data_IF_183254361288
#
_entry.id   IF_183254361288
#
_cell.length_a   1.000
_cell.length_b   1.000
_cell.length_c   1.000
_cell.angle_alpha   90.00
_cell.angle_beta   90.00
_cell.angle_gamma   90.00
#
_symmetry.space_group_name_H-M   'P 1'
#
loop_
_entity.id
_entity.type
_entity.pdbx_description
1 polymer ?
#
# COMPACT_ATOMS: atom_id res chain seq x y z
N UNK A 1 -6.43 18.64 -15.36
CA UNK A 1 -7.36 17.06 -15.17
C UNK A 1 -6.63 16.05 -14.71
N UNK A 2 -5.66 16.33 -13.59
CA UNK A 2 -5.16 15.01 -12.91
C UNK A 2 -5.97 15.13 -11.85
N UNK A 3 -6.00 16.60 -11.31
CA UNK A 3 -6.73 16.59 -9.91
C UNK A 3 -8.46 16.45 -9.97
N UNK A 4 -9.12 16.48 -11.33
CA UNK A 4 -10.06 15.68 -11.12
C UNK A 4 -10.52 14.49 -11.16
N UNK A 5 -9.37 13.85 -11.19
CA UNK A 5 -9.16 12.04 -11.36
C UNK A 5 -9.27 11.83 -9.96
N UNK A 6 -7.99 12.33 -8.86
CA UNK A 6 -7.65 11.56 -7.70
C UNK A 6 -9.47 12.26 -6.68
N UNK A 7 -9.92 13.15 -7.13
CA UNK A 7 -11.44 13.71 -6.62
C UNK A 7 -12.54 12.68 -7.12
N UNK A 8 -12.82 12.36 -8.02
CA UNK A 8 -13.13 11.52 -8.02
C UNK A 8 -13.52 10.33 -8.24
N UNK A 9 -12.30 9.51 -8.35
CA UNK A 9 -11.76 8.75 -7.16
C UNK A 9 -12.16 8.25 -5.94
N UNK A 10 -12.14 9.47 -5.07
CA UNK A 10 -12.29 9.80 -3.72
C UNK A 10 -13.67 9.69 -3.36
N UNK A 11 -14.73 9.82 -4.37
CA UNK A 11 -16.56 9.79 -3.86
C UNK A 11 -16.87 8.43 -4.15
N UNK A 12 -16.28 7.28 -5.27
CA UNK A 12 -16.63 5.90 -5.72
C UNK A 12 -15.81 4.70 -4.28
N UNK A 13 -14.51 5.68 -3.77
CA UNK A 13 -14.01 4.95 -2.72
C UNK A 13 -15.17 4.68 -1.79
N UNK A 14 -15.53 3.41 -1.06
CA UNK A 14 -16.38 3.11 0.25
C UNK A 14 -15.51 3.31 1.54
N UNK A 15 -13.80 4.10 1.25
CA UNK A 15 -12.66 4.32 2.27
C UNK A 15 -13.47 5.98 3.14
N UNK A 16 -14.23 6.63 2.23
CA UNK A 16 -15.11 7.76 2.62
C UNK A 16 -16.17 7.49 3.62
N UNK A 17 -17.08 6.44 3.34
CA UNK A 17 -17.84 6.15 4.67
C UNK A 17 -17.90 6.14 6.18
N UNK A 18 -19.03 6.68 6.68
CA UNK A 18 -19.04 6.50 8.18
C UNK A 18 -17.98 5.35 8.80
N UNK A 19 -16.91 6.19 9.39
CA UNK A 19 -16.08 5.07 10.46
C UNK A 19 -14.67 4.37 9.37
N UNK A 20 -14.56 4.53 8.01
CA UNK A 20 -13.91 4.65 7.29
C UNK A 20 -12.79 5.43 6.72
N UNK A 21 -13.34 7.01 6.72
CA UNK A 21 -12.66 7.84 6.09
C UNK A 21 -11.44 7.82 7.24
N UNK A 22 -10.27 9.31 7.16
CA UNK A 22 -9.64 9.51 7.00
C UNK A 22 -7.94 9.32 6.97
N UNK A 23 -7.80 8.19 6.16
CA UNK A 23 -6.97 7.83 5.94
C UNK A 23 -6.21 8.13 4.55
N UNK A 24 -5.04 7.72 3.78
CA UNK A 24 -3.99 8.23 3.09
C UNK A 24 -4.07 6.99 1.70
N UNK A 25 -3.99 7.31 0.71
CA UNK A 25 -3.83 6.08 -0.37
C UNK A 25 -2.47 6.19 -1.19
N UNK A 26 -1.70 7.32 -0.92
CA UNK A 26 -0.42 7.60 -1.20
C UNK A 26 0.61 8.54 -0.19
N UNK A 27 1.29 7.99 -0.14
CA UNK A 27 2.54 9.09 0.91
C UNK A 27 3.86 8.54 1.10
N UNK A 28 5.02 9.39 1.73
CA UNK A 28 6.15 8.72 1.60
C UNK A 28 6.69 9.43 2.81
N UNK A 29 7.30 8.54 3.76
CA UNK A 29 7.82 8.61 5.21
C UNK A 29 9.41 9.41 5.06
N UNK A 30 10.12 9.66 5.95
CA UNK A 30 11.19 10.77 6.00
C UNK A 30 12.75 10.03 5.45
N UNK A 31 12.36 8.59 5.68
CA UNK A 31 13.20 7.64 5.66
C UNK A 31 13.48 7.12 3.76
N UNK A 32 12.38 8.06 2.82
CA UNK A 32 12.29 7.85 1.45
C UNK A 32 11.48 6.69 1.43
N UNK A 33 10.41 5.65 2.08
CA UNK A 33 9.62 4.71 1.69
C UNK A 33 8.04 5.02 1.14
N UNK A 34 8.00 4.82 0.13
CA UNK A 34 6.68 5.06 -0.67
C UNK A 34 5.70 3.83 -0.11
N UNK A 35 4.55 4.49 -0.39
CA UNK A 35 3.36 3.70 -0.26
C UNK A 35 2.25 3.59 -0.76
N UNK A 36 1.59 3.25 -1.76
CA UNK A 36 0.63 3.08 -2.40
C UNK A 36 -0.85 2.26 -2.47
N UNK A 37 -1.94 2.64 -2.31
CA UNK A 37 -3.34 2.10 -1.99
C UNK A 37 -3.59 2.17 -3.80
N UNK A 38 -3.90 1.09 -4.54
CA UNK A 38 -4.60 1.28 -5.74
C UNK A 38 -5.92 0.61 -5.35
N UNK A 39 -6.84 1.20 -6.60
CA UNK A 39 -8.39 0.89 -6.25
C UNK A 39 -8.47 -0.77 -6.98
N UNK A 40 -9.07 -1.62 -6.64
CA UNK A 40 -9.61 -2.75 -7.54
C UNK A 40 -11.06 -2.78 -8.12
N UNK A 41 -11.11 -2.51 -9.46
CA UNK A 41 -12.52 -2.45 -10.19
C UNK A 41 -13.06 -3.49 -10.36
N UNK A 42 -13.40 -4.14 -9.46
CA UNK A 42 -14.58 -5.61 -9.38
C UNK A 42 -15.28 -5.23 -8.68
N UNK A 43 -16.59 -5.81 -9.46
CA UNK A 43 -17.65 -5.91 -8.55
C UNK A 43 -17.74 -6.59 -6.81
N UNK A 44 -18.09 -5.48 -5.91
CA UNK A 44 -17.67 -6.21 -4.13
C UNK A 44 -19.06 -7.11 -4.21
N UNK A 45 -19.07 -7.65 -3.26
CA UNK A 45 -19.85 -8.36 -2.74
C UNK A 45 -20.95 -7.31 -1.88
N UNK A 46 -22.50 -7.82 -2.12
CA UNK A 46 -23.29 -6.48 -1.76
C UNK A 46 -23.31 -6.08 -0.22
N UNK A 47 -23.15 -6.71 1.12
CA UNK A 47 -22.78 -6.61 2.15
C UNK A 47 -21.44 -6.55 2.58
N UNK A 48 -20.57 -5.48 2.62
CA UNK A 48 -19.21 -5.08 2.96
C UNK A 48 -19.52 -3.91 3.92
N UNK A 49 -21.02 -3.77 4.32
CA UNK A 49 -20.46 -2.46 5.71
C UNK A 49 -19.47 -3.21 6.61
N UNK A 50 -19.18 -4.03 7.14
CA UNK A 50 -18.71 -4.64 8.48
C UNK A 50 -16.81 -4.68 7.67
N UNK A 51 -16.51 -3.86 6.19
CA UNK A 51 -15.18 -4.50 5.91
C UNK A 51 -14.82 -2.70 6.24
N UNK A 52 -13.40 -3.43 7.11
CA UNK A 52 -12.49 -2.32 7.24
C UNK A 52 -12.44 -0.96 5.98
N UNK A 53 -12.06 0.02 6.45
CA UNK A 53 -11.59 1.29 5.81
C UNK A 53 -10.09 1.05 5.16
N UNK A 54 -9.81 0.94 4.31
CA UNK A 54 -8.27 0.68 3.24
C UNK A 54 -7.16 1.88 3.52
N UNK A 55 -7.54 2.96 3.81
CA UNK A 55 -6.38 4.26 3.63
C UNK A 55 -5.66 3.98 4.99
N UNK A 56 -6.02 3.57 6.31
CA UNK A 56 -5.32 3.38 6.89
C UNK A 56 -3.52 2.41 6.83
N UNK A 57 -3.95 1.74 5.78
CA UNK A 57 -3.03 0.74 5.02
C UNK A 57 -1.40 1.49 4.93
N UNK A 58 -1.54 2.02 4.04
CA UNK A 58 -0.19 3.21 3.33
C UNK A 58 -0.03 4.11 4.64
N UNK A 59 -0.79 4.91 5.83
CA UNK A 59 -0.10 5.78 7.41
C UNK A 59 0.13 4.72 8.28
N UNK A 60 -0.08 3.64 8.52
CA UNK A 60 0.08 2.75 9.16
C UNK A 60 1.60 1.90 8.82
N UNK A 61 1.61 1.55 7.79
CA UNK A 61 3.32 1.40 7.00
C UNK A 61 4.12 2.21 6.67
N UNK A 62 3.56 3.61 6.12
CA UNK A 62 4.75 4.56 6.57
C UNK A 62 5.22 5.14 8.11
N UNK A 63 4.46 5.04 9.11
CA UNK A 63 4.70 5.50 10.55
C UNK A 63 5.74 4.15 10.53
N UNK A 64 5.31 2.76 11.20
CA UNK A 64 5.69 1.78 11.25
C UNK A 64 7.32 1.28 10.88
N UNK A 65 7.37 1.79 9.50
CA UNK A 65 8.64 1.57 8.79
C UNK A 65 9.29 2.74 9.10
N UNK A 66 8.82 3.88 9.33
CA UNK A 66 10.03 5.08 9.36
C UNK A 66 10.79 4.87 11.42
N UNK A 67 9.87 4.15 11.83
CA UNK A 67 10.61 3.75 13.67
C UNK A 67 11.12 2.51 13.44
N UNK A 68 11.25 1.77 12.41
CA UNK A 68 11.78 0.84 11.96
C UNK A 68 10.85 -0.85 12.74
N UNK A 69 9.93 -0.47 12.82
CA UNK A 69 9.02 -1.37 13.38
C UNK A 69 8.41 -2.38 12.68
N UNK A 70 8.50 -2.44 11.10
CA UNK A 70 8.13 -2.85 10.16
C UNK A 70 9.28 -2.86 8.89
N UNK A 71 9.40 -3.50 7.87
CA UNK A 71 9.83 -3.88 6.92
C UNK A 71 8.67 -4.12 5.80
N UNK A 72 8.88 -3.65 4.57
CA UNK A 72 7.73 -3.39 3.19
C UNK A 72 7.16 -5.07 3.13
N UNK A 73 8.55 -6.24 3.67
CA UNK A 73 7.80 -7.37 3.62
C UNK A 73 7.10 -8.39 4.80
N UNK A 74 7.48 -7.73 5.52
CA UNK A 74 7.25 -8.16 7.11
C UNK A 74 5.27 -7.60 7.12
N UNK A 75 5.32 -6.20 6.47
CA UNK A 75 4.13 -5.69 6.66
C UNK A 75 3.09 -6.39 5.44
N UNK A 76 3.60 -6.49 4.06
CA UNK A 76 3.11 -7.36 3.21
C UNK A 76 2.45 -8.64 3.76
N UNK A 77 3.43 -9.21 4.34
CA UNK A 77 2.86 -10.21 5.14
C UNK A 77 1.92 -10.28 5.89
N UNK A 78 1.66 -9.63 7.12
CA UNK A 78 0.79 -9.33 7.77
C UNK A 78 -0.36 -8.59 7.46
N UNK A 79 -0.51 -7.96 6.47
CA UNK A 79 -1.86 -7.57 5.64
C UNK A 79 -2.43 -8.45 4.84
N UNK A 80 -1.64 -9.62 4.09
CA UNK A 80 -1.77 -11.05 3.38
C UNK A 80 -3.22 -11.51 3.94
N UNK A 81 -2.36 -11.93 5.63
CA UNK A 81 -2.92 -12.73 6.21
C UNK A 81 -4.54 -12.35 6.70
N UNK A 82 -4.44 -10.86 6.69
CA UNK A 82 -6.30 -10.01 6.85
C UNK A 82 -6.36 -9.67 6.20
N UNK A 83 -6.28 -9.88 4.84
CA UNK A 83 -6.62 -9.61 3.47
C UNK A 83 -8.08 -9.30 3.49
N UNK A 84 -8.52 -10.45 3.67
CA UNK A 84 -10.28 -11.02 3.93
C UNK A 84 -11.32 -9.35 4.79
N UNK A 85 -10.70 -9.08 5.47
CA UNK A 85 -10.93 -7.97 6.27
C UNK A 85 -11.18 -6.73 5.50
N UNK A 86 -10.67 -6.47 4.53
CA UNK A 86 -10.92 -5.10 3.54
C UNK A 86 -11.61 -5.56 2.35
N UNK A 87 -12.45 -4.37 1.70
CA UNK A 87 -12.86 -4.22 0.39
C UNK A 87 -11.99 -4.75 -0.32
N UNK A 88 -11.44 -5.67 -1.67
CA UNK A 88 -10.28 -5.35 -2.67
C UNK A 88 -9.73 -4.44 -3.04
N UNK A 89 -8.68 -4.56 -3.04
CA UNK A 89 -7.61 -3.73 -3.20
C UNK A 89 -6.29 -3.85 -3.63
N UNK A 90 -5.34 -3.19 -3.84
CA UNK A 90 -4.00 -3.41 -3.96
C UNK A 90 -3.13 -2.48 -3.76
N UNK A 91 -2.25 -2.91 -3.05
CA UNK A 91 -1.34 -2.68 -2.11
C UNK A 91 0.48 -2.51 -2.39
N UNK A 92 1.05 -0.82 -3.43
CA UNK A 92 2.60 -1.28 -3.40
C UNK A 92 3.65 -0.78 -2.53
N UNK A 93 4.44 -1.51 -1.91
CA UNK A 93 5.30 -0.91 -1.05
C UNK A 93 6.45 -1.03 -1.75
N UNK A 94 7.26 0.61 -1.25
CA UNK A 94 8.07 0.85 -1.80
C UNK A 94 9.66 1.24 -1.06
N UNK A 95 10.66 0.48 -0.28
CA UNK A 95 11.26 0.54 0.66
C UNK A 95 13.32 0.25 -0.09
N UNK A 96 13.46 1.71 0.49
CA UNK A 96 15.14 1.02 0.71
C UNK A 96 16.17 0.49 1.40
N UNK A 97 16.81 -0.58 0.37
CA UNK A 97 17.34 -1.47 1.63
C UNK A 97 18.39 -0.91 2.31
N UNK A 98 18.18 -0.45 3.50
CA UNK A 98 18.99 -0.12 4.18
C UNK A 98 19.82 -1.88 5.26
N UNK A 99 20.97 -1.98 4.70
CA UNK A 99 21.27 -3.18 4.81
C UNK A 99 22.33 -2.94 6.37
N UNK A 100 21.92 -3.26 7.21
CA UNK A 100 22.30 -3.25 8.59
C UNK A 100 24.06 -3.54 8.99
N UNK A 101 24.73 -2.16 8.76
CA UNK A 101 26.67 -2.72 8.70
C UNK A 101 27.17 -2.58 7.82
N UNK A 102 26.45 -2.09 6.23
CA UNK A 102 26.97 -1.85 5.40
C UNK A 102 26.63 0.09 5.12
N UNK A 103 27.30 0.78 5.01
CA UNK A 103 27.48 1.72 4.81
C UNK A 103 27.25 2.38 3.26
N UNK A 104 25.97 1.71 3.37
CA UNK A 104 25.44 2.35 1.47
C UNK A 104 25.06 3.61 1.71
N UNK A 105 26.28 4.52 1.02
CA UNK A 105 25.08 6.00 0.69
C UNK A 105 23.93 5.86 0.49
N UNK A 106 23.59 6.40 1.36
CA UNK A 106 21.94 6.26 0.73
C UNK A 106 21.19 6.55 -0.27
N UNK A 107 22.39 7.21 -1.38
CA UNK A 107 22.44 6.99 -2.46
C UNK A 107 22.28 5.77 -3.66
N UNK A 108 23.11 4.72 -3.29
CA UNK A 108 22.77 3.83 -3.67
C UNK A 108 22.38 2.29 -3.25
N UNK A 109 21.28 2.42 -2.12
CA UNK A 109 21.25 1.91 -1.93
C UNK A 109 19.63 1.20 -2.84
N UNK A 110 19.75 0.19 -3.25
CA UNK A 110 18.51 -0.64 -4.00
C UNK A 110 17.14 -0.31 -3.89
N UNK A 111 16.48 -0.45 -4.54
CA UNK A 111 15.14 -0.27 -4.08
C UNK A 111 13.92 -1.52 -4.01
N UNK A 112 13.38 -2.13 -3.21
CA UNK A 112 12.41 -2.86 -3.47
C UNK A 112 11.05 -2.62 -3.16
N UNK A 113 10.67 -3.15 -4.51
CA UNK A 113 9.41 -3.18 -4.77
C UNK A 113 8.83 -4.20 -4.14
N UNK A 114 7.38 -4.27 -3.72
CA UNK A 114 6.58 -5.19 -3.48
C UNK A 114 4.84 -4.74 -3.39
N UNK A 115 4.40 -5.90 -4.21
CA UNK A 115 3.39 -5.74 -4.48
C UNK A 115 1.82 -6.53 -3.90
N UNK A 116 0.96 -6.42 -3.55
CA UNK A 116 0.44 -7.36 -3.25
C UNK A 116 -1.33 -7.07 -3.43
N UNK A 117 -2.11 -7.95 -3.99
CA UNK A 117 -3.60 -8.01 -3.87
C UNK A 117 -4.52 -8.57 -3.31
N UNK A 118 -5.58 -8.34 -2.34
CA UNK A 118 -6.03 -9.41 -1.56
C UNK A 118 -7.21 -10.02 -2.56
N UNK A 119 -7.45 -9.71 -4.08
CA UNK A 119 -8.59 -10.36 -4.50
C UNK A 119 -7.63 -11.01 -5.97
N UNK A 120 -6.60 -10.14 -6.65
CA UNK A 120 -6.35 -10.80 -7.97
C UNK A 120 -4.94 -10.99 -7.54
N UNK A 121 -4.32 -12.21 -8.45
CA UNK A 121 -3.44 -12.88 -8.30
C UNK A 121 -2.39 -12.77 -7.20
N UNK A 122 -3.08 -13.55 -6.41
CA UNK A 122 -2.79 -13.27 -4.47
C UNK A 122 -1.08 -13.46 -4.33
N UNK A 123 -1.27 -13.04 -2.96
CA UNK A 123 -0.07 -13.30 -2.76
C UNK A 123 1.39 -12.21 -2.86
N UNK A 124 2.60 -12.28 -2.36
CA UNK A 124 3.50 -10.92 -1.94
C UNK A 124 4.50 -11.14 -3.45
N UNK A 125 4.22 -10.56 -4.23
CA UNK A 125 5.34 -10.26 -5.27
C UNK A 125 6.41 -9.02 -5.17
N UNK A 126 7.90 -10.04 -5.38
CA UNK A 126 8.32 -8.75 -5.30
C UNK A 126 8.63 -8.19 -6.98
N UNK A 127 8.77 -7.56 -7.31
CA UNK A 127 8.91 -7.05 -8.06
C UNK A 127 10.41 -6.16 -8.53
N UNK A 128 11.21 -6.84 -9.30
CA UNK A 128 12.76 -5.99 -9.78
C UNK A 128 12.83 -4.87 -10.35
N UNK A 129 14.12 -4.62 -10.63
CA UNK A 129 13.60 -3.11 -10.92
C UNK A 129 13.66 -2.79 -12.73
N UNK A 130 13.32 -1.91 -12.89
CA UNK A 130 12.57 -2.08 -14.48
C UNK A 130 11.59 -0.85 -14.64
N UNK A 131 11.52 -0.79 -15.85
CA UNK A 131 9.96 -0.73 -15.72
C UNK A 131 8.78 -1.23 -15.85
N UNK A 132 7.96 -1.48 -15.27
CA UNK A 132 6.46 -0.89 -14.55
C UNK A 132 5.17 -0.78 -14.46
N UNK A 133 4.36 -1.30 -15.33
CA UNK A 133 2.88 -0.29 -15.58
C UNK A 133 1.97 -1.46 -14.23
N UNK A 134 1.46 -0.52 -13.17
CA UNK A 134 0.75 -1.07 -12.22
C UNK A 134 -0.69 -0.36 -12.47
N UNK A 135 -1.66 -1.17 -13.45
CA UNK A 135 -2.53 -0.61 -13.70
C UNK A 135 -3.64 -1.96 -14.39
#
# INVERSE_FOLDING_TARGET
>A
MILLLLLLASKETRDMEPGKEGGTWLGMNALGNIAFLQNINFPQPENTDDLKGRGDLVRNYLHKSNTGETSAAMYATEIDKQGLLYSGFSLTLIERSNIPGVNNNIENAPWHLIHFSNREDKGIKYLPPGNRFLC
#
